data_IF_334944923222
#
_entry.id   IF_334944923222
#
_cell.length_a   1.000
_cell.length_b   1.000
_cell.length_c   1.000
_cell.angle_alpha   90.00
_cell.angle_beta   90.00
_cell.angle_gamma   90.00
#
_symmetry.space_group_name_H-M   'P 1'
#
loop_
_entity.id
_entity.type
_entity.pdbx_description
1 polymer ?
2 water ?
#
# COMPACT_ATOMS: atom_id res chain seq x y z
N UNK A 20 -10.43 4.49 -14.51
CA UNK A 20 -10.90 5.44 -15.52
C UNK A 20 -11.79 6.51 -14.90
N UNK A 21 -12.51 6.13 -13.86
CA UNK A 21 -13.37 7.06 -13.16
C UNK A 21 -12.81 7.35 -11.78
N UNK A 22 -11.56 6.92 -11.60
CA UNK A 22 -10.88 7.11 -10.35
C UNK A 22 -10.50 8.57 -10.18
N UNK A 23 -10.84 9.11 -9.02
CA UNK A 23 -10.45 10.46 -8.68
C UNK A 23 -8.96 10.46 -8.36
N UNK A 24 -8.17 11.10 -9.23
CA UNK A 24 -6.72 11.16 -9.04
C UNK A 24 -6.38 11.83 -7.72
N UNK A 25 -7.17 12.84 -7.38
CA UNK A 25 -6.97 13.57 -6.13
C UNK A 25 -7.26 12.65 -4.95
N UNK A 26 -8.37 11.92 -5.07
CA UNK A 26 -8.72 10.88 -4.10
C UNK A 26 -7.59 9.84 -4.00
N UNK A 27 -7.18 9.31 -5.15
CA UNK A 27 -6.16 8.26 -5.19
C UNK A 27 -4.83 8.72 -4.58
N UNK A 28 -4.44 9.95 -4.90
CA UNK A 28 -3.24 10.54 -4.33
C UNK A 28 -3.28 10.62 -2.78
N UNK A 29 -4.39 11.12 -2.26
CA UNK A 29 -4.57 11.20 -0.82
C UNK A 29 -4.58 9.83 -0.18
N UNK A 30 -5.15 8.86 -0.90
CA UNK A 30 -5.18 7.48 -0.39
C UNK A 30 -3.77 6.91 -0.27
N UNK A 31 -2.94 7.20 -1.26
CA UNK A 31 -1.56 6.70 -1.28
C UNK A 31 -0.73 7.41 -0.22
N UNK A 32 -0.96 8.71 -0.03
CA UNK A 32 -0.29 9.43 1.06
C UNK A 32 -0.70 8.80 2.39
N UNK A 33 -1.96 8.40 2.49
CA UNK A 33 -2.46 7.72 3.67
C UNK A 33 -1.79 6.37 3.91
N UNK A 34 -1.60 5.60 2.85
CA UNK A 34 -0.89 4.35 3.01
C UNK A 34 0.50 4.57 3.58
N UNK A 35 1.23 5.50 2.98
CA UNK A 35 2.58 5.79 3.46
C UNK A 35 2.57 6.16 4.94
N UNK A 36 1.67 7.06 5.32
CA UNK A 36 1.52 7.45 6.72
C UNK A 36 1.28 6.25 7.66
N UNK A 37 0.33 5.39 7.31
CA UNK A 37 -0.01 4.27 8.19
C UNK A 37 1.08 3.19 8.24
N UNK A 38 1.79 3.00 7.13
CA UNK A 38 2.89 2.06 7.14
C UNK A 38 3.99 2.64 8.02
N UNK A 39 4.24 3.94 7.92
CA UNK A 39 5.22 4.54 8.83
C UNK A 39 4.83 4.27 10.28
N UNK A 40 3.56 4.44 10.62
CA UNK A 40 3.11 4.09 12.00
C UNK A 40 3.41 2.63 12.35
N UNK A 41 3.12 1.71 11.43
CA UNK A 41 3.41 0.29 11.72
C UNK A 41 4.88 0.13 11.99
N UNK A 42 5.73 0.77 11.18
CA UNK A 42 7.18 0.66 11.36
C UNK A 42 7.60 1.27 12.69
N UNK A 43 6.98 2.39 13.06
CA UNK A 43 7.28 3.04 14.35
C UNK A 43 7.03 2.11 15.52
N UNK A 44 6.09 1.20 15.36
CA UNK A 44 5.74 0.27 16.41
C UNK A 44 6.55 -1.03 16.30
N UNK A 45 7.51 -1.05 15.39
CA UNK A 45 8.40 -2.19 15.25
C UNK A 45 7.85 -3.34 14.41
N UNK A 46 6.77 -3.10 13.67
CA UNK A 46 6.23 -4.15 12.80
C UNK A 46 7.05 -4.25 11.53
N UNK A 47 7.01 -5.43 10.93
CA UNK A 47 7.86 -5.72 9.80
C UNK A 47 7.10 -6.69 8.92
N UNK A 48 7.52 -6.82 7.67
CA UNK A 48 6.99 -7.86 6.80
C UNK A 48 8.14 -8.47 6.01
N UNK A 49 8.05 -9.76 5.72
CA UNK A 49 9.08 -10.42 4.91
C UNK A 49 8.86 -10.09 3.44
N UNK A 50 9.94 -10.06 2.66
CA UNK A 50 9.77 -9.79 1.23
C UNK A 50 8.85 -10.84 0.60
N UNK A 51 8.95 -12.08 1.06
CA UNK A 51 8.15 -13.15 0.45
C UNK A 51 6.66 -12.90 0.64
N UNK A 52 6.26 -12.51 1.85
CA UNK A 52 4.86 -12.23 2.11
C UNK A 52 4.41 -10.98 1.35
N UNK A 53 5.28 -9.97 1.29
CA UNK A 53 4.91 -8.76 0.58
C UNK A 53 4.65 -9.04 -0.90
N UNK A 54 5.54 -9.81 -1.54
CA UNK A 54 5.37 -10.11 -2.96
C UNK A 54 4.14 -10.99 -3.23
N UNK A 55 3.84 -11.89 -2.30
CA UNK A 55 2.67 -12.76 -2.42
C UNK A 55 1.38 -11.94 -2.33
N UNK A 56 1.26 -11.14 -1.28
CA UNK A 56 0.08 -10.30 -1.09
C UNK A 56 -0.16 -9.34 -2.27
N UNK A 57 0.92 -8.72 -2.75
CA UNK A 57 0.83 -7.77 -3.85
C UNK A 57 0.40 -8.46 -5.13
N UNK A 58 1.00 -9.61 -5.42
CA UNK A 58 0.66 -10.37 -6.59
C UNK A 58 -0.81 -10.79 -6.57
N UNK A 59 -1.32 -11.08 -5.37
CA UNK A 59 -2.71 -11.46 -5.20
C UNK A 59 -3.55 -10.20 -5.04
N UNK A 60 -2.92 -9.05 -5.24
CA UNK A 60 -3.62 -7.77 -5.21
C UNK A 60 -4.44 -7.60 -3.93
N UNK A 61 -3.82 -7.87 -2.78
CA UNK A 61 -4.51 -7.77 -1.49
C UNK A 61 -3.59 -7.32 -0.34
N UNK A 62 -2.54 -6.59 -0.69
CA UNK A 62 -1.61 -6.09 0.31
C UNK A 62 -2.32 -5.12 1.25
N UNK A 63 -3.09 -4.21 0.68
CA UNK A 63 -3.73 -3.19 1.53
C UNK A 63 -4.81 -3.82 2.43
N UNK A 64 -5.65 -4.66 1.84
CA UNK A 64 -6.64 -5.40 2.61
C UNK A 64 -5.99 -6.16 3.78
N UNK A 65 -4.85 -6.78 3.50
CA UNK A 65 -4.15 -7.53 4.53
C UNK A 65 -3.76 -6.63 5.71
N UNK A 66 -3.17 -5.46 5.42
CA UNK A 66 -2.79 -4.52 6.47
C UNK A 66 -4.01 -4.05 7.24
N UNK A 67 -5.06 -3.71 6.50
CA UNK A 67 -6.30 -3.19 7.10
C UNK A 67 -6.84 -4.19 8.12
N UNK A 68 -6.71 -5.46 7.80
CA UNK A 68 -7.27 -6.54 8.60
C UNK A 68 -6.33 -6.89 9.74
N UNK A 69 -5.06 -7.17 9.42
CA UNK A 69 -4.10 -7.56 10.46
C UNK A 69 -3.98 -6.49 11.53
N UNK A 70 -3.91 -5.23 11.10
CA UNK A 70 -3.68 -4.14 12.03
C UNK A 70 -4.93 -3.32 12.33
N UNK A 71 -6.09 -3.95 12.17
CA UNK A 71 -7.36 -3.26 12.30
C UNK A 71 -7.56 -2.59 13.66
N UNK A 72 -6.85 -3.06 14.68
CA UNK A 72 -6.97 -2.47 16.03
C UNK A 72 -6.32 -1.09 16.13
N UNK A 73 -5.40 -0.76 15.23
CA UNK A 73 -4.67 0.49 15.37
C UNK A 73 -4.65 1.33 14.10
N UNK A 74 -4.76 0.66 12.96
CA UNK A 74 -4.61 1.34 11.65
C UNK A 74 -5.76 2.32 11.38
N UNK A 75 -5.40 3.49 10.86
CA UNK A 75 -6.38 4.54 10.55
C UNK A 75 -6.44 4.78 9.05
N UNK A 76 -7.53 4.32 8.42
CA UNK A 76 -7.67 4.42 6.97
C UNK A 76 -8.93 5.16 6.57
N UNK A 77 -8.82 6.48 6.44
CA UNK A 77 -10.00 7.27 6.06
C UNK A 77 -10.40 7.02 4.61
N UNK A 78 -9.44 6.70 3.77
CA UNK A 78 -9.73 6.43 2.36
C UNK A 78 -9.92 4.94 2.05
N UNK A 79 -9.13 4.09 2.68
CA UNK A 79 -9.02 2.70 2.23
C UNK A 79 -9.79 1.67 3.06
N UNK A 80 -10.46 2.12 4.11
CA UNK A 80 -11.34 1.26 4.90
C UNK A 80 -12.70 1.15 4.21
N UNK A 81 -13.11 -0.07 3.88
CA UNK A 81 -14.38 -0.26 3.17
C UNK A 81 -15.60 0.18 3.99
N UNK A 82 -15.38 0.44 5.29
CA UNK A 82 -16.44 0.93 6.15
C UNK A 82 -16.37 2.45 6.29
N UNK A 83 -15.41 3.06 5.60
CA UNK A 83 -15.33 4.51 5.55
C UNK A 83 -16.21 5.06 4.45
N UNK A 84 -16.94 6.16 4.73
CA UNK A 84 -17.78 6.82 3.73
C UNK A 84 -16.93 7.40 2.59
N UNK A 85 -15.61 7.52 2.83
CA UNK A 85 -14.69 8.03 1.82
C UNK A 85 -14.17 6.93 0.91
N UNK A 86 -14.53 5.68 1.23
CA UNK A 86 -14.04 4.54 0.46
C UNK A 86 -14.59 4.58 -0.96
N UNK A 87 -13.70 4.35 -1.92
CA UNK A 87 -14.09 4.25 -3.33
C UNK A 87 -13.42 3.04 -3.96
N UNK A 88 -14.22 2.11 -4.49
CA UNK A 88 -13.70 0.86 -5.02
C UNK A 88 -12.72 1.07 -6.18
N UNK A 89 -12.98 2.07 -7.01
CA UNK A 89 -12.06 2.43 -8.09
C UNK A 89 -10.66 2.75 -7.55
N UNK A 90 -10.59 3.56 -6.50
CA UNK A 90 -9.29 3.94 -5.94
C UNK A 90 -8.60 2.74 -5.29
N UNK A 91 -9.35 1.98 -4.50
CA UNK A 91 -8.77 0.85 -3.79
C UNK A 91 -8.32 -0.25 -4.76
N UNK A 92 -9.14 -0.55 -5.75
CA UNK A 92 -8.79 -1.55 -6.75
C UNK A 92 -7.59 -1.10 -7.58
N UNK A 93 -7.54 0.18 -7.96
CA UNK A 93 -6.39 0.69 -8.69
C UNK A 93 -5.13 0.52 -7.86
N UNK A 94 -5.20 0.91 -6.59
CA UNK A 94 -4.04 0.79 -5.70
C UNK A 94 -3.60 -0.67 -5.52
N UNK A 95 -4.54 -1.56 -5.19
CA UNK A 95 -4.18 -2.98 -5.03
C UNK A 95 -3.51 -3.56 -6.28
N UNK A 96 -4.08 -3.24 -7.45
CA UNK A 96 -3.52 -3.72 -8.70
C UNK A 96 -2.15 -3.09 -8.95
N UNK A 97 -2.01 -1.83 -8.58
CA UNK A 97 -0.75 -1.11 -8.79
C UNK A 97 0.37 -1.77 -7.97
N UNK A 98 0.08 -2.16 -6.73
CA UNK A 98 1.08 -2.90 -5.95
C UNK A 98 1.48 -4.19 -6.65
N UNK A 99 0.48 -4.91 -7.17
CA UNK A 99 0.73 -6.14 -7.87
C UNK A 99 1.67 -5.93 -9.05
N UNK A 100 1.39 -4.90 -9.84
CA UNK A 100 2.19 -4.58 -11.03
C UNK A 100 3.63 -4.22 -10.68
N UNK A 101 3.79 -3.31 -9.73
CA UNK A 101 5.12 -2.85 -9.36
C UNK A 101 5.93 -3.91 -8.63
N UNK A 102 5.29 -4.66 -7.73
CA UNK A 102 6.01 -5.69 -6.99
C UNK A 102 6.40 -6.85 -7.91
N UNK A 103 5.79 -6.90 -9.09
CA UNK A 103 6.17 -7.88 -10.12
C UNK A 103 7.49 -7.54 -10.82
N UNK A 104 7.98 -6.30 -10.67
CA UNK A 104 9.16 -5.88 -11.42
C UNK A 104 10.30 -5.32 -10.55
N UNK A 105 10.00 -4.95 -9.31
CA UNK A 105 11.07 -4.50 -8.43
C UNK A 105 11.31 -5.47 -7.27
N UNK A 106 12.46 -5.34 -6.63
CA UNK A 106 12.77 -6.08 -5.42
C UNK A 106 13.41 -5.17 -4.38
N UNK A 107 13.53 -5.69 -3.16
CA UNK A 107 14.09 -4.94 -2.05
C UNK A 107 15.34 -4.18 -2.45
N UNK A 108 16.25 -4.87 -3.13
CA UNK A 108 17.58 -4.34 -3.39
C UNK A 108 17.54 -3.18 -4.38
N UNK A 109 16.45 -3.05 -5.11
CA UNK A 109 16.30 -1.98 -6.10
C UNK A 109 16.18 -0.65 -5.38
N UNK A 110 15.84 -0.70 -4.09
CA UNK A 110 15.74 0.50 -3.28
C UNK A 110 16.72 0.46 -2.10
N UNK A 111 17.72 -0.41 -2.20
CA UNK A 111 18.76 -0.50 -1.21
C UNK A 111 18.29 -1.03 0.13
N UNK A 112 17.26 -1.85 0.12
CA UNK A 112 16.72 -2.45 1.34
C UNK A 112 17.09 -3.92 1.46
N UNK A 113 16.87 -4.48 2.63
CA UNK A 113 17.14 -5.89 2.84
C UNK A 113 16.02 -6.62 3.56
N UNK A 114 15.51 -6.01 4.64
CA UNK A 114 14.73 -6.77 5.61
C UNK A 114 13.22 -6.49 5.64
N UNK A 115 12.87 -5.26 5.91
CA UNK A 115 11.48 -4.93 6.17
C UNK A 115 10.76 -4.52 4.88
N UNK A 116 9.96 -5.43 4.33
CA UNK A 116 9.24 -5.18 3.08
C UNK A 116 8.16 -4.09 3.19
N UNK A 117 7.76 -3.73 4.41
CA UNK A 117 6.88 -2.56 4.55
C UNK A 117 7.55 -1.31 3.94
N UNK A 118 8.86 -1.28 4.00
CA UNK A 118 9.59 -0.13 3.47
C UNK A 118 9.69 -0.23 1.96
N UNK A 119 9.67 -1.45 1.41
CA UNK A 119 9.59 -1.59 -0.03
C UNK A 119 8.24 -1.06 -0.50
N UNK A 120 7.21 -1.33 0.30
CA UNK A 120 5.87 -0.83 -0.03
C UNK A 120 5.84 0.70 -0.11
N UNK A 121 6.59 1.37 0.76
CA UNK A 121 6.64 2.84 0.71
C UNK A 121 7.28 3.31 -0.61
N UNK A 122 8.35 2.65 -1.02
CA UNK A 122 8.96 2.99 -2.31
C UNK A 122 7.99 2.77 -3.48
N UNK A 123 7.26 1.66 -3.44
CA UNK A 123 6.27 1.38 -4.48
C UNK A 123 5.17 2.44 -4.45
N UNK A 124 4.78 2.88 -3.27
CA UNK A 124 3.82 3.99 -3.18
C UNK A 124 4.26 5.20 -4.01
N UNK A 125 5.56 5.53 -3.98
CA UNK A 125 6.05 6.67 -4.74
C UNK A 125 5.96 6.40 -6.23
N UNK A 126 6.21 5.17 -6.64
CA UNK A 126 6.07 4.81 -8.03
C UNK A 126 4.61 4.98 -8.45
N UNK A 127 3.69 4.67 -7.54
CA UNK A 127 2.25 4.76 -7.82
C UNK A 127 1.83 6.21 -7.95
N UNK A 128 2.38 7.06 -7.09
CA UNK A 128 2.11 8.49 -7.14
C UNK A 128 2.52 9.07 -8.50
N UNK A 129 3.67 8.66 -9.00
CA UNK A 129 4.10 9.08 -10.33
C UNK A 129 3.06 8.69 -11.37
N UNK A 130 2.56 7.46 -11.26
CA UNK A 130 1.55 6.96 -12.18
C UNK A 130 0.29 7.81 -12.13
N UNK A 131 -0.15 8.14 -10.92
CA UNK A 131 -1.37 8.94 -10.73
C UNK A 131 -1.21 10.37 -11.27
N UNK A 132 -0.04 10.95 -11.04
CA UNK A 132 0.20 12.37 -11.31
C UNK A 132 0.69 12.66 -12.73
#
# INVERSE_FOLDING_TARGET
XGSSHHHHHHSSGRENLYFQGMNNKHATSAVHEIIREICRLVDSGHSMTRDQFHELSEQERFIAFLAEKYSSTIKLYYLADSSPLFEKDTSSFIENAFGRHANTVVMEDFGLKSNALLLAINICLAILREINGEV
#
